data_IF_364424335474
#
_entry.id   IF_364424335474
#
_cell.length_a   1.000
_cell.length_b   1.000
_cell.length_c   1.000
_cell.angle_alpha   90.00
_cell.angle_beta   90.00
_cell.angle_gamma   90.00
#
_symmetry.space_group_name_H-M   'P 1'
#
loop_
_entity.id
_entity.type
_entity.pdbx_description
1 polymer ?
#
# COMPACT_ATOMS: atom_id res chain seq x y z
N UNK A 1 28.98 -34.03 19.39
CA UNK A 1 29.29 -33.32 18.13
C UNK A 1 29.72 -32.29 18.43
N UNK A 2 30.82 -31.55 18.49
CA UNK A 2 30.95 -30.31 18.83
C UNK A 2 30.01 -29.19 17.57
N UNK A 3 29.52 -28.40 17.71
CA UNK A 3 28.84 -27.01 16.58
C UNK A 3 29.85 -26.76 15.70
N UNK A 4 29.59 -27.26 14.70
CA UNK A 4 30.19 -26.31 13.34
C UNK A 4 30.19 -25.09 13.68
N UNK A 5 31.46 -24.61 13.38
CA UNK A 5 31.72 -23.01 13.88
C UNK A 5 31.07 -22.55 12.11
N UNK A 6 30.03 -21.84 12.41
CA UNK A 6 29.65 -21.28 11.45
C UNK A 6 30.19 -19.75 10.87
N UNK A 7 31.08 -20.39 9.59
CA UNK A 7 31.87 -19.60 8.68
C UNK A 7 30.93 -18.19 8.47
N UNK A 8 31.44 -17.01 8.75
CA UNK A 8 30.47 -15.65 8.95
C UNK A 8 30.69 -15.33 7.45
N UNK A 9 28.92 -15.55 6.93
CA UNK A 9 28.88 -15.23 5.57
C UNK A 9 29.05 -13.81 5.08
N UNK A 10 30.22 -13.70 4.06
CA UNK A 10 30.73 -12.10 3.46
C UNK A 10 29.92 -11.63 3.67
N UNK A 11 29.68 -10.11 3.61
CA UNK A 11 29.00 -9.16 3.26
C UNK A 11 28.22 -9.35 1.63
N UNK A 12 27.54 -8.92 1.16
CA UNK A 12 27.32 -9.17 -0.36
C UNK A 12 27.33 -7.11 -0.67
N UNK A 13 28.12 -6.89 -1.43
CA UNK A 13 28.15 -5.97 -2.19
C UNK A 13 27.33 -5.72 -3.56
N UNK A 14 26.33 -5.01 -3.00
CA UNK A 14 25.36 -4.94 -3.96
C UNK A 14 25.31 -3.71 -5.02
N UNK A 15 26.30 -3.02 -4.91
CA UNK A 15 26.65 -1.57 -5.50
C UNK A 15 27.96 -1.47 -6.08
N UNK A 16 29.12 -2.62 -6.50
CA UNK A 16 30.17 -3.24 -6.95
C UNK A 16 29.44 -3.26 -8.05
N UNK A 17 30.78 -2.94 -9.47
CA UNK A 17 30.06 -3.41 -10.93
C UNK A 17 28.78 -2.38 -11.28
N UNK A 18 28.36 -1.28 -11.40
CA UNK A 18 27.54 -0.72 -11.32
C UNK A 18 26.27 -1.25 -11.06
N UNK A 19 25.85 -1.91 -9.75
CA UNK A 19 24.87 -2.83 -9.78
C UNK A 19 24.60 -3.84 -10.69
N UNK A 20 25.71 -4.89 -11.44
CA UNK A 20 25.78 -5.97 -11.54
C UNK A 20 24.85 -7.16 -11.16
N UNK A 21 24.57 -7.39 -9.91
CA UNK A 21 24.25 -8.10 -8.97
C UNK A 21 22.51 -7.63 -8.61
N UNK A 22 22.38 -6.76 -8.99
CA UNK A 22 20.79 -5.91 -8.43
C UNK A 22 20.21 -6.12 -10.35
N UNK A 23 21.06 -5.85 -11.18
CA UNK A 23 20.31 -6.32 -12.67
C UNK A 23 20.37 -7.74 -12.65
N UNK A 24 21.10 -8.86 -12.23
CA UNK A 24 21.02 -10.02 -12.39
C UNK A 24 19.74 -10.94 -11.86
N UNK A 25 19.80 -10.29 -10.41
CA UNK A 25 18.60 -10.65 -9.60
C UNK A 25 17.51 -10.10 -10.71
N UNK A 26 17.41 -9.08 -10.99
CA UNK A 26 16.22 -8.45 -11.86
C UNK A 26 15.71 -9.37 -13.13
N UNK A 27 17.00 -9.67 -14.07
CA UNK A 27 17.47 -10.31 -14.81
C UNK A 27 16.22 -12.05 -15.21
N UNK A 28 16.88 -12.87 -13.78
CA UNK A 28 16.26 -13.70 -12.77
C UNK A 28 14.82 -14.03 -12.49
N UNK A 29 14.43 -12.26 -11.91
CA UNK A 29 13.47 -12.78 -11.39
C UNK A 29 11.86 -12.25 -12.36
N UNK A 30 12.46 -12.12 -13.75
CA UNK A 30 12.05 -12.14 -14.89
C UNK A 30 11.29 -13.73 -15.42
N UNK A 31 11.85 -14.29 -15.26
CA UNK A 31 11.64 -15.91 -15.58
C UNK A 31 10.28 -16.31 -15.15
N UNK A 32 9.45 -16.86 -16.18
CA UNK A 32 8.07 -17.33 -15.45
C UNK A 32 8.19 -18.33 -13.82
N UNK A 33 9.20 -18.77 -13.98
CA UNK A 33 9.36 -20.02 -12.54
C UNK A 33 9.58 -19.13 -11.46
N UNK A 34 10.53 -17.90 -11.54
CA UNK A 34 10.91 -17.24 -10.41
C UNK A 34 9.65 -15.80 -10.33
N UNK A 35 9.00 -15.80 -11.03
CA UNK A 35 7.77 -14.32 -11.09
C UNK A 35 7.59 -14.58 -9.29
N UNK A 36 7.23 -15.33 -8.95
CA UNK A 36 6.48 -15.44 -7.51
C UNK A 36 7.61 -14.43 -6.48
N UNK A 37 8.80 -14.31 -6.48
CA UNK A 37 9.26 -14.01 -6.03
C UNK A 37 8.90 -12.16 -5.82
N UNK A 38 9.13 -11.33 -6.62
CA UNK A 38 8.76 -10.38 -6.69
C UNK A 38 7.38 -9.51 -6.77
N UNK A 39 6.59 -10.43 -7.90
CA UNK A 39 5.39 -10.14 -7.80
C UNK A 39 4.85 -10.81 -7.16
N UNK A 40 4.80 -12.07 -6.88
CA UNK A 40 3.47 -13.05 -5.59
C UNK A 40 3.09 -13.67 -6.85
N UNK A 41 2.12 -14.13 -6.24
CA UNK A 41 0.94 -14.99 -6.64
C UNK A 41 0.04 -14.12 -7.60
N UNK A 42 0.01 -15.17 -8.89
CA UNK A 42 -0.99 -14.01 -9.79
C UNK A 42 -2.58 -15.12 -9.95
N UNK A 43 -3.86 -14.23 -10.11
CA UNK A 43 -5.23 -14.72 -9.71
C UNK A 43 -5.65 -16.08 -10.97
N UNK A 44 -4.28 -16.08 -11.61
CA UNK A 44 -5.11 -16.99 -12.90
C UNK A 44 -3.42 -18.38 -12.82
N UNK A 45 -2.65 -17.77 -12.30
CA UNK A 45 -1.61 -18.88 -12.12
C UNK A 45 -1.75 -19.75 -10.79
N UNK A 46 -1.61 -21.65 -11.35
CA UNK A 46 -1.58 -22.32 -10.76
C UNK A 46 -0.49 -21.89 -9.15
N UNK A 47 -0.81 -22.35 -8.25
CA UNK A 47 0.28 -22.22 -7.49
C UNK A 47 1.21 -23.24 -7.54
N UNK A 48 2.94 -22.44 -8.12
CA UNK A 48 3.79 -23.05 -7.96
C UNK A 48 4.02 -23.44 -6.28
N UNK A 49 4.09 -24.90 -6.04
CA UNK A 49 4.01 -25.20 -4.06
C UNK A 49 5.31 -24.65 -3.86
N UNK A 50 6.47 -23.91 -4.68
CA UNK A 50 7.79 -23.01 -4.06
C UNK A 50 7.15 -22.03 -3.13
N UNK A 51 7.82 -21.93 -2.06
CA UNK A 51 7.69 -20.98 -0.82
C UNK A 51 8.74 -20.12 -1.55
N UNK A 52 8.45 -18.58 -1.56
CA UNK A 52 9.04 -17.46 -1.75
C UNK A 52 10.50 -17.67 -1.56
N UNK A 53 10.76 -18.06 0.03
CA UNK A 53 12.48 -18.76 0.12
C UNK A 53 12.85 -19.53 -0.75
N UNK A 54 11.98 -20.67 -1.32
CA UNK A 54 12.48 -21.47 -1.97
C UNK A 54 12.89 -20.59 -3.67
N UNK A 55 12.21 -20.14 -3.77
CA UNK A 55 11.93 -19.34 -5.35
C UNK A 55 13.91 -18.48 -4.96
N UNK A 56 13.97 -17.85 -4.10
CA UNK A 56 15.12 -17.08 -3.68
C UNK A 56 16.45 -17.54 -3.41
N UNK A 57 16.39 -18.77 -2.63
CA UNK A 57 17.23 -19.71 -2.67
C UNK A 57 17.65 -20.11 -4.48
N UNK A 58 16.61 -20.27 -5.13
CA UNK A 58 16.85 -20.74 -6.43
C UNK A 58 18.19 -20.11 -7.64
N UNK A 59 17.30 -18.57 -7.27
CA UNK A 59 17.85 -17.49 -7.77
C UNK A 59 19.81 -16.86 -6.80
N UNK A 60 19.43 -17.48 -5.75
CA UNK A 60 20.55 -16.79 -5.05
C UNK A 60 21.94 -17.65 -5.55
N UNK A 61 21.68 -19.17 -5.79
CA UNK A 61 23.07 -19.69 -6.82
C UNK A 61 23.27 -19.22 -8.27
N UNK A 62 22.70 -18.53 -8.83
CA UNK A 62 22.57 -18.18 -9.86
C UNK A 62 23.45 -16.70 -9.42
N UNK A 63 22.82 -15.62 -8.42
CA UNK A 63 23.23 -14.51 -8.86
C UNK A 63 24.42 -14.61 -7.34
N UNK A 64 24.58 -15.61 -6.91
CA UNK A 64 25.48 -15.24 -5.09
C UNK A 64 26.04 -16.69 -5.26
N UNK A 65 26.93 -17.10 -6.21
CA UNK A 65 27.06 -18.52 -6.08
C UNK A 65 28.26 -18.96 -4.95
N UNK A 66 28.82 -17.53 -4.71
CA UNK A 66 30.21 -18.37 -3.68
C UNK A 66 29.54 -18.10 -2.23
N UNK A 67 28.26 -16.53 -2.07
CA UNK A 67 27.89 -16.67 -0.67
C UNK A 67 26.93 -18.01 -0.66
N UNK A 68 26.34 -18.51 -1.73
CA UNK A 68 25.19 -19.75 -1.53
C UNK A 68 25.89 -21.17 -1.61
N UNK A 69 27.57 -20.91 -1.62
CA UNK A 69 28.15 -22.35 -1.38
C UNK A 69 28.73 -22.18 0.11
N UNK A 70 28.53 -21.10 0.93
CA UNK A 70 28.98 -21.16 2.39
C UNK A 70 27.56 -21.37 2.94
N UNK A 71 26.79 -21.27 2.37
CA UNK A 71 24.74 -20.84 3.66
C UNK A 71 24.04 -20.55 2.57
N UNK A 72 22.65 -21.60 2.04
CA UNK A 72 22.31 -21.28 1.19
C UNK A 72 20.97 -20.97 1.91
N UNK A 73 20.55 -20.70 2.81
CA UNK A 73 19.27 -20.15 4.00
C UNK A 73 19.60 -18.46 4.34
N UNK A 74 21.17 -18.46 4.38
CA UNK A 74 21.31 -17.17 4.41
C UNK A 74 21.50 -16.18 3.19
N UNK A 75 21.87 -16.72 2.34
CA UNK A 75 21.84 -16.19 0.83
C UNK A 75 20.73 -16.21 0.07
N UNK A 76 19.67 -17.45 0.21
CA UNK A 76 18.19 -17.03 -0.04
C UNK A 76 17.75 -16.07 0.72
N UNK A 77 17.71 -15.71 1.84
CA UNK A 77 17.11 -14.30 2.74
C UNK A 77 17.43 -13.27 2.40
N UNK A 78 18.79 -13.20 2.11
CA UNK A 78 19.54 -11.21 1.58
C UNK A 78 18.67 -11.56 0.14
N UNK A 79 18.99 -12.44 -0.25
CA UNK A 79 18.20 -12.32 -1.69
C UNK A 79 17.26 -11.83 -1.71
N UNK A 80 16.13 -12.05 -1.01
CA UNK A 80 14.58 -11.65 -0.53
C UNK A 80 14.26 -10.41 -0.36
N UNK A 81 15.79 -10.16 1.36
CA UNK A 81 15.36 -8.76 1.52
C UNK A 81 16.06 -8.00 0.56
N UNK A 82 16.87 -8.32 -0.01
CA UNK A 82 17.29 -7.17 -1.70
C UNK A 82 16.30 -7.08 -2.43
N UNK A 83 15.12 -7.85 -3.09
CA UNK A 83 13.93 -8.16 -3.54
C UNK A 83 13.10 -7.40 -3.13
N UNK A 84 12.68 -7.42 -1.44
CA UNK A 84 11.68 -6.34 -0.70
C UNK A 84 12.32 -4.71 -0.73
N UNK A 85 12.97 -4.91 -1.14
CA UNK A 85 13.88 -3.36 -0.71
C UNK A 85 13.68 -2.27 -2.07
N UNK A 86 14.12 -4.02 -3.24
CA UNK A 86 13.87 -2.92 -4.18
C UNK A 86 12.05 -2.55 -4.60
N UNK A 87 11.35 -3.32 -4.11
CA UNK A 87 9.83 -3.27 -5.03
C UNK A 87 9.24 -1.73 -3.52
N UNK A 88 9.75 -1.80 -2.42
CA UNK A 88 9.62 -0.83 -1.69
C UNK A 88 9.99 0.69 -2.09
N UNK A 89 11.48 0.56 -2.77
CA UNK A 89 11.82 1.41 -3.07
C UNK A 89 11.03 2.29 -4.52
N UNK A 90 10.83 1.40 -5.63
CA UNK A 90 9.98 1.73 -6.61
C UNK A 90 8.38 2.02 -6.27
N UNK A 91 8.22 1.60 -5.31
CA UNK A 91 6.79 1.94 -4.77
C UNK A 91 6.62 3.80 -3.80
N UNK A 92 7.74 3.58 -3.66
CA UNK A 92 8.26 4.98 -3.01
C UNK A 92 8.29 6.32 -4.51
N UNK A 93 9.17 5.73 -5.34
CA UNK A 93 9.40 6.68 -6.73
C UNK A 93 8.14 7.08 -7.45
N UNK A 94 7.07 5.72 -7.50
CA UNK A 94 6.05 5.72 -8.21
C UNK A 94 5.20 6.78 -7.32
N UNK A 95 5.14 6.90 -6.08
CA UNK A 95 3.89 7.49 -5.30
C UNK A 95 4.11 9.14 -5.69
N UNK A 96 5.60 9.42 -5.92
CA UNK A 96 6.71 10.92 -5.95
C UNK A 96 5.69 11.61 -7.63
N UNK A 97 5.97 9.84 -8.27
CA UNK A 97 5.78 10.34 -10.02
C UNK A 97 3.53 10.36 -9.43
N UNK A 98 3.15 9.90 -9.29
CA UNK A 98 1.73 9.82 -8.75
C UNK A 98 1.26 11.45 -8.44
N UNK A 99 2.20 11.76 -7.00
CA UNK A 99 1.81 12.87 -6.58
C UNK A 99 1.81 14.15 -7.00
N UNK A 100 2.96 14.37 -8.31
CA UNK A 100 3.07 15.28 -9.03
C UNK A 100 1.65 15.98 -9.83
N UNK A 101 1.48 15.37 -9.84
CA UNK A 101 -0.50 15.71 -10.47
C UNK A 101 -1.97 16.42 -9.99
N UNK A 102 -0.92 17.47 -9.00
CA UNK A 102 -1.93 18.31 -7.93
C UNK A 102 -2.31 17.91 -6.49
N UNK A 103 -1.27 17.07 -5.62
CA UNK A 103 -1.50 16.99 -4.64
C UNK A 103 -1.31 17.90 -4.13
N UNK A 104 -0.05 18.79 -4.22
CA UNK A 104 -0.26 19.94 -3.11
C UNK A 104 -1.18 21.25 -4.22
N UNK A 105 -2.53 21.18 -3.44
CA UNK A 105 -3.48 22.16 -3.64
C UNK A 105 -2.44 23.79 -3.07
N UNK A 106 -2.12 24.33 -3.80
CA UNK A 106 -1.70 25.78 -3.42
C UNK A 106 -2.18 26.94 -4.90
N UNK A 107 -3.21 26.10 -5.76
CA UNK A 107 -4.33 27.33 -6.36
C UNK A 107 -5.17 27.08 -6.26
N UNK A 108 -5.84 28.72 -5.46
CA UNK A 108 -7.58 28.78 -5.53
C UNK A 108 -8.07 28.44 -6.43
N UNK A 109 -8.46 28.47 -7.60
CA UNK A 109 -8.82 28.45 -8.74
C UNK A 109 -9.14 27.08 -9.10
N UNK A 110 -9.87 26.29 -8.20
CA UNK A 110 -10.34 24.79 -8.63
C UNK A 110 -11.64 24.87 -9.39
N UNK A 111 -11.93 24.54 -11.23
CA UNK A 111 -12.77 23.92 -11.69
C UNK A 111 -13.47 22.84 -10.50
N UNK A 112 -14.79 23.08 -10.96
CA UNK A 112 -15.83 22.20 -10.74
C UNK A 112 -16.11 21.48 -10.93
N UNK A 113 -15.82 20.89 -11.75
CA UNK A 113 -15.73 19.28 -12.72
C UNK A 113 -15.37 18.45 -12.02
N UNK A 114 -16.42 17.47 -12.05
CA UNK A 114 -16.97 16.19 -11.05
C UNK A 114 -15.47 15.26 -11.31
N UNK A 115 -14.84 15.02 -12.22
CA UNK A 115 -14.11 13.88 -12.88
C UNK A 115 -12.65 14.50 -12.88
N UNK A 116 -11.92 14.53 -11.79
CA UNK A 116 -10.41 14.51 -11.43
C UNK A 116 -9.98 13.38 -11.79
N UNK A 117 -9.08 13.74 -13.47
CA UNK A 117 -8.30 12.61 -13.99
C UNK A 117 -6.71 12.97 -13.25
N UNK A 118 -6.05 11.35 -13.13
CA UNK A 118 -4.62 11.85 -12.97
C UNK A 118 -4.02 12.74 -14.64
N UNK A 119 -3.34 13.96 -13.83
CA UNK A 119 -2.32 14.67 -15.04
C UNK A 119 -1.66 13.79 -15.99
N UNK A 120 -1.55 12.54 -15.29
CA UNK A 120 -0.79 11.65 -16.90
C UNK A 120 -0.85 10.13 -16.14
N UNK A 121 -1.31 9.13 -16.87
CA UNK A 121 -0.74 7.49 -16.99
C UNK A 121 0.40 7.21 -17.40
N UNK A 122 1.35 7.14 -16.56
CA UNK A 122 2.51 6.00 -17.85
C UNK A 122 2.40 4.87 -17.44
N UNK A 123 2.58 4.43 -18.94
CA UNK A 123 2.26 3.10 -19.39
C UNK A 123 3.84 2.20 -18.85
N UNK A 124 3.19 1.02 -19.29
CA UNK A 124 4.72 -0.44 -19.07
C UNK A 124 5.63 0.07 -19.57
N UNK A 125 5.83 0.17 -20.62
CA UNK A 125 6.83 0.53 -21.72
C UNK A 125 7.52 2.30 -21.09
N UNK A 126 7.24 2.62 -20.42
CA UNK A 126 7.49 4.39 -19.77
C UNK A 126 6.49 5.33 -20.55
N UNK A 127 7.07 7.00 -20.38
CA UNK A 127 6.60 8.37 -20.82
C UNK A 127 6.53 7.69 -22.46
N UNK A 128 5.13 8.02 -22.73
CA UNK A 128 4.82 7.99 -24.26
C UNK A 128 5.32 9.59 -25.22
N UNK A 129 5.23 9.59 -26.33
CA UNK A 129 4.46 11.25 -27.06
C UNK A 129 3.91 11.88 -26.57
N UNK A 130 2.40 11.11 -26.42
CA UNK A 130 1.30 12.30 -25.27
C UNK A 130 1.77 12.80 -23.79
N UNK A 131 3.00 11.87 -23.48
CA UNK A 131 3.51 12.27 -21.68
C UNK A 131 3.40 13.29 -21.63
N UNK A 132 3.28 14.55 -20.60
CA UNK A 132 3.48 15.91 -20.52
C UNK A 132 5.05 16.10 -20.20
N UNK A 133 5.82 17.12 -20.82
CA UNK A 133 7.32 17.22 -20.56
C UNK A 133 7.84 17.38 -18.65
N UNK A 134 6.70 17.84 -18.11
CA UNK A 134 6.92 17.81 -16.58
C UNK A 134 7.54 16.14 -16.17
N UNK A 135 6.51 14.88 -16.58
CA UNK A 135 6.49 13.93 -16.13
C UNK A 135 7.24 13.10 -17.19
N UNK A 136 7.66 13.40 -17.87
CA UNK A 136 9.52 12.77 -18.89
C UNK A 136 10.65 13.02 -17.95
N UNK A 137 10.37 14.60 -17.69
CA UNK A 137 11.75 14.89 -16.50
C UNK A 137 11.49 14.30 -15.29
N UNK A 138 10.58 14.60 -14.51
CA UNK A 138 10.22 13.56 -13.83
C UNK A 138 10.81 12.18 -13.76
N UNK A 139 10.05 11.51 -14.63
CA UNK A 139 11.03 9.83 -15.28
C UNK A 139 12.28 9.60 -15.66
N UNK A 140 12.82 10.93 -15.66
CA UNK A 140 14.10 11.07 -16.00
C UNK A 140 15.31 11.24 -14.99
N UNK A 141 14.60 11.62 -14.04
CA UNK A 141 15.65 11.94 -12.49
C UNK A 141 15.51 10.74 -11.61
N UNK A 142 14.01 9.97 -11.69
CA UNK A 142 13.73 9.13 -11.13
C UNK A 142 14.44 7.98 -11.43
N UNK A 143 14.82 7.83 -13.10
CA UNK A 143 15.74 6.35 -13.45
C UNK A 143 17.30 7.41 -13.26
N UNK A 144 17.63 8.16 -13.05
CA UNK A 144 18.88 8.79 -12.77
C UNK A 144 19.06 8.15 -11.14
N UNK A 145 18.45 8.16 -10.18
CA UNK A 145 18.70 8.01 -9.13
C UNK A 145 18.35 6.65 -8.63
N UNK A 146 17.10 6.11 -9.43
CA UNK A 146 16.84 4.44 -8.82
C UNK A 146 17.15 3.83 -11.15
N UNK A 147 18.10 3.69 -11.13
CA UNK A 147 18.54 2.74 -12.04
C UNK A 147 17.21 1.91 -13.05
N UNK A 148 16.72 0.99 -11.93
CA UNK A 148 16.20 -0.18 -11.50
C UNK A 148 14.63 0.55 -12.44
N UNK A 149 14.38 1.44 -12.23
CA UNK A 149 13.01 2.15 -12.11
C UNK A 149 11.72 2.08 -13.34
N UNK A 150 12.43 1.77 -14.86
CA UNK A 150 11.95 1.60 -16.19
C UNK A 150 11.70 -0.18 -15.96
N UNK A 151 12.53 -0.80 -15.73
CA UNK A 151 12.10 -2.20 -15.54
C UNK A 151 11.20 -2.59 -14.71
N UNK A 152 11.37 -2.18 -13.26
CA UNK A 152 10.87 -2.54 -12.46
C UNK A 152 9.45 -1.94 -13.10
N UNK A 153 9.21 -0.82 -13.39
CA UNK A 153 7.84 -0.08 -13.98
C UNK A 153 7.41 -1.01 -15.10
N UNK A 154 7.92 -1.64 -15.73
CA UNK A 154 7.23 -1.87 -17.24
C UNK A 154 6.68 -3.40 -16.29
N UNK A 155 7.07 -4.25 -15.54
CA UNK A 155 6.68 -5.39 -15.28
C UNK A 155 4.95 -5.33 -13.68
N UNK A 156 5.66 -4.24 -12.69
CA UNK A 156 4.45 -3.90 -11.69
C UNK A 156 3.18 -3.18 -12.09
N UNK A 157 3.22 -2.28 -13.48
CA UNK A 157 2.25 -1.85 -14.21
C UNK A 157 1.34 -2.75 -15.07
N UNK A 158 1.79 -3.67 -15.56
CA UNK A 158 0.97 -4.64 -16.34
C UNK A 158 -0.28 -5.36 -15.18
N UNK A 159 0.15 -5.39 -14.07
CA UNK A 159 -0.88 -6.06 -13.34
C UNK A 159 -2.15 -5.60 -13.08
N UNK A 160 -3.41 -6.32 -13.58
CA UNK A 160 -4.63 -5.91 -13.95
C UNK A 160 -5.03 -5.31 -12.83
N UNK A 161 -4.76 -5.91 -11.62
CA UNK A 161 -4.95 -5.29 -9.91
C UNK A 161 -4.47 -4.02 -9.71
N UNK A 162 -3.62 -3.54 -10.62
CA UNK A 162 -2.54 -2.19 -10.39
C UNK A 162 -3.40 -0.72 -10.21
N UNK A 163 -4.13 -0.74 -11.60
CA UNK A 163 -4.89 0.35 -12.09
C UNK A 163 -6.41 -0.43 -12.29
N UNK A 164 -7.17 -0.04 -11.19
CA UNK A 164 -8.39 0.06 -10.97
C UNK A 164 -9.30 0.70 -12.02
N UNK A 165 -10.19 0.41 -12.95
CA UNK A 165 -10.92 0.89 -13.96
C UNK A 165 -11.38 2.46 -13.69
N UNK A 166 -11.93 2.48 -12.89
CA UNK A 166 -11.95 3.87 -12.06
C UNK A 166 -12.16 3.64 -10.62
N UNK A 167 -11.51 4.80 -10.16
CA UNK A 167 -11.60 4.80 -8.07
C UNK A 167 -12.84 5.72 -7.96
N UNK A 168 -13.74 5.26 -7.60
CA UNK A 168 -14.88 6.63 -7.36
C UNK A 168 -14.55 6.51 -5.75
N UNK A 169 -14.04 7.94 -5.71
CA UNK A 169 -14.09 8.10 -4.01
C UNK A 169 -15.14 8.08 -3.71
N UNK A 170 -15.21 8.25 -2.34
CA UNK A 170 -16.24 8.45 -1.48
C UNK A 170 -17.00 9.41 -1.52
N UNK A 171 -18.09 9.65 -1.21
CA UNK A 171 -18.66 11.05 -1.17
C UNK A 171 -18.25 12.05 -0.22
N UNK A 172 -17.58 12.82 -0.66
CA UNK A 172 -17.17 13.90 0.26
C UNK A 172 -17.74 14.94 0.33
N UNK A 173 -17.80 16.21 1.13
CA UNK A 173 -18.16 17.71 1.34
C UNK A 173 -18.36 18.55 -0.50
N UNK A 174 -17.64 17.73 -1.05
CA UNK A 174 -17.39 18.46 -2.52
C UNK A 174 -18.22 16.99 -3.37
N UNK A 175 -19.43 16.31 -2.72
CA UNK A 175 -19.76 14.98 -3.82
C UNK A 175 -18.93 14.23 -4.18
N UNK A 176 -19.63 13.72 -5.20
CA UNK A 176 -19.09 12.03 -5.56
C UNK A 176 -18.26 12.80 -6.70
N UNK A 177 -16.69 11.74 -6.41
CA UNK A 177 -15.68 12.42 -7.54
C UNK A 177 -15.23 10.59 -8.15
N UNK A 178 -15.22 10.67 -9.28
CA UNK A 178 -15.09 9.65 -10.44
C UNK A 178 -13.20 10.03 -10.53
N UNK A 179 -12.44 8.91 -9.91
CA UNK A 179 -11.10 9.09 -10.68
C UNK A 179 -10.61 8.27 -11.64
N UNK A 180 -10.80 8.53 -12.79
CA UNK A 180 -10.15 8.01 -13.79
C UNK A 180 -8.93 7.70 -13.93
N UNK A 181 -8.08 6.53 -13.74
CA UNK A 181 -6.96 6.00 -13.88
C UNK A 181 -6.36 6.20 -15.38
N UNK A 182 -7.47 5.69 -16.33
CA UNK A 182 -6.95 5.49 -17.54
C UNK A 182 -7.38 6.88 -18.28
N UNK A 183 -6.15 7.39 -18.80
CA UNK A 183 -6.41 8.60 -20.08
C UNK A 183 -7.85 7.94 -20.68
N UNK A 184 -9.18 8.65 -20.65
CA UNK A 184 -10.22 8.72 -21.62
C UNK A 184 -9.36 9.01 -23.27
N UNK A 185 -10.10 7.77 -24.30
CA UNK A 185 -9.44 8.04 -24.97
C UNK A 185 -9.80 8.84 -26.34
N UNK A 186 -10.70 9.79 -25.48
CA UNK A 186 -11.30 10.94 -26.18
C UNK A 186 -10.37 11.96 -26.69
N UNK A 187 -9.09 11.77 -26.15
CA UNK A 187 -8.23 13.37 -26.80
C UNK A 187 -7.53 12.70 -28.17
N UNK A 188 -8.34 11.75 -28.93
CA UNK A 188 -7.72 11.63 -30.36
C UNK A 188 -9.13 12.81 -30.86
N UNK A 189 -8.55 13.89 -30.96
CA UNK A 189 -9.25 15.38 -31.54
C UNK A 189 -9.43 14.75 -33.23
N UNK A 190 -10.96 15.18 -33.51
CA UNK A 190 -11.42 15.64 -35.04
C UNK A 190 -11.04 14.58 -36.28
N UNK A 191 -10.79 13.01 -35.89
CA UNK A 191 -11.06 12.53 -37.48
C UNK A 191 -11.99 11.16 -36.49
N UNK A 192 -13.37 11.38 -36.95
CA UNK A 192 -14.02 10.42 -36.11
C UNK A 192 -13.55 9.01 -36.50
N UNK A 193 -13.06 7.99 -35.67
CA UNK A 193 -13.00 6.69 -36.07
C UNK A 193 -14.34 6.25 -36.93
N UNK A 194 -13.89 6.01 -37.85
CA UNK A 194 -15.71 5.40 -38.79
C UNK A 194 -16.53 4.48 -37.65
N UNK A 195 -18.34 4.80 -37.71
CA UNK A 195 -18.84 4.23 -36.79
C UNK A 195 -18.28 2.63 -37.33
N UNK A 196 -17.98 1.82 -36.19
CA UNK A 196 -17.62 0.27 -36.61
C UNK A 196 -18.74 -0.18 -37.67
N UNK A 197 -19.04 -0.48 -39.03
CA UNK A 197 -19.75 -0.40 -39.74
C UNK A 197 -20.24 -1.84 -38.80
N UNK A 198 -21.43 -1.66 -38.82
CA UNK A 198 -22.47 -2.90 -38.43
C UNK A 198 -22.23 -4.30 -38.88
N UNK A 199 -21.70 -4.33 -40.01
CA UNK A 199 -21.36 -5.30 -40.90
C UNK A 199 -20.21 -6.25 -39.73
N UNK A 200 -19.59 -5.67 -38.82
CA UNK A 200 -18.78 -6.22 -38.14
C UNK A 200 -19.10 -6.72 -36.76
N UNK A 201 -19.92 -6.23 -36.20
CA UNK A 201 -20.39 -6.34 -35.33
C UNK A 201 -20.40 -8.08 -35.56
N UNK A 202 -20.58 -8.89 -34.52
CA UNK A 202 -21.30 -10.54 -34.72
C UNK A 202 -22.75 -10.44 -34.69
N UNK A 203 -23.40 -11.07 -35.39
CA UNK A 203 -24.76 -10.91 -35.50
C UNK A 203 -25.48 -11.38 -34.17
N UNK A 204 -24.75 -12.40 -33.56
CA UNK A 204 -25.06 -12.97 -32.65
C UNK A 204 -25.39 -12.39 -31.49
N UNK A 205 -24.58 -11.37 -31.30
CA UNK A 205 -24.43 -10.22 -30.19
C UNK A 205 -25.40 -9.13 -30.63
N UNK A 206 -25.88 -9.07 -31.75
CA UNK A 206 -27.26 -7.87 -32.30
C UNK A 206 -28.24 -8.51 -31.49
N UNK A 207 -28.65 -10.28 -32.23
CA UNK A 207 -29.82 -10.49 -31.60
C UNK A 207 -30.03 -11.04 -30.08
N UNK A 208 -28.91 -11.21 -28.91
CA UNK A 208 -29.00 -10.73 -27.87
C UNK A 208 -29.26 -9.79 -27.05
N UNK A 209 -28.63 -8.64 -27.77
CA UNK A 209 -28.85 -6.80 -27.50
C UNK A 209 -30.56 -6.91 -27.74
N UNK A 210 -31.26 -6.99 -28.99
CA UNK A 210 -32.41 -7.36 -29.50
C UNK A 210 -33.27 -7.47 -28.44
N UNK A 211 -33.34 -9.17 -28.05
CA UNK A 211 -33.71 -9.53 -26.99
C UNK A 211 -33.83 -9.28 -25.73
N UNK A 212 -32.92 -9.03 -25.05
CA UNK A 212 -32.87 -8.29 -23.75
C UNK A 212 -33.83 -6.55 -24.12
N UNK A 213 -33.61 -5.96 -24.99
CA UNK A 213 -34.26 -4.87 -24.92
C UNK A 213 -35.82 -5.07 -25.39
N UNK A 214 -36.43 -6.21 -25.73
CA UNK A 214 -37.83 -7.01 -26.09
C UNK A 214 -37.94 -7.13 -24.72
N UNK A 215 -37.48 -8.13 -23.81
CA UNK A 215 -37.94 -8.54 -22.60
C UNK A 215 -37.83 -6.91 -21.79
N UNK A 216 -36.98 -6.09 -21.61
CA UNK A 216 -37.05 -4.72 -20.85
C UNK A 216 -38.59 -4.32 -21.13
N UNK A 217 -39.24 -4.15 -22.31
CA UNK A 217 -40.25 -3.67 -22.89
C UNK A 217 -41.41 -4.12 -22.81
N UNK A 218 -41.50 -5.95 -22.14
CA UNK A 218 -42.42 -6.35 -22.11
C UNK A 218 -42.62 -6.69 -19.99
N UNK A 219 -41.69 -6.40 -19.37
CA UNK A 219 -41.62 -6.03 -18.10
C UNK A 219 -42.53 -4.72 -17.57
N UNK A 220 -42.72 -4.04 -18.13
CA UNK A 220 -43.35 -2.99 -17.66
C UNK A 220 -44.81 -2.77 -17.95
N UNK A 221 -45.49 -3.68 -18.27
CA UNK A 221 -46.78 -4.00 -18.40
C UNK A 221 -47.55 -5.28 -17.85
N UNK A 222 -47.75 -4.88 -16.19
CA UNK A 222 -48.75 -6.40 -15.77
C UNK A 222 -48.45 -6.42 -14.56
N UNK A 223 -49.70 -6.54 -13.43
CA UNK A 223 -49.92 -6.77 -12.44
C UNK A 223 -50.38 -7.85 -11.76
N UNK A 224 -49.39 -8.65 -10.89
CA UNK A 224 -50.30 -9.29 -9.36
C UNK A 224 -49.31 -9.88 -8.82
N UNK A 225 -49.49 -10.22 -6.80
CA UNK A 225 -49.22 -11.13 -6.55
C UNK A 225 -49.95 -12.38 -6.15
N UNK A 226 -49.30 -13.33 -5.96
CA UNK A 226 -49.85 -14.36 -4.84
C UNK A 226 -48.84 -15.81 -4.77
N UNK A 227 -48.82 -16.84 -4.53
CA UNK A 227 -47.65 -17.10 -3.07
C UNK A 227 -47.02 -18.84 -3.29
N UNK A 228 -46.39 -18.48 -2.32
CA UNK A 228 -45.94 -19.77 -1.87
C UNK A 228 -45.01 -20.83 -2.05
N UNK A 229 -43.92 -21.42 -2.09
CA UNK A 229 -42.94 -22.21 -3.13
C UNK A 229 -43.11 -23.81 -2.60
N UNK A 230 -43.08 -25.17 -3.27
CA UNK A 230 -42.88 -26.64 -3.39
C UNK A 230 -41.61 -26.90 -3.18
N UNK A 231 -41.43 -27.24 -2.17
CA UNK A 231 -40.76 -28.58 -1.71
C UNK A 231 -40.35 -29.39 -2.92
N UNK A 232 -38.76 -29.63 -2.84
CA UNK A 232 -38.51 -30.92 -3.51
C UNK A 232 -37.49 -31.54 -4.49
N UNK A 233 -36.23 -31.52 -4.14
CA UNK A 233 -34.81 -32.18 -5.40
C UNK A 233 -34.76 -33.01 -4.53
N UNK A 234 -34.67 -34.26 -4.43
CA UNK A 234 -34.22 -35.43 -4.55
C UNK A 234 -32.42 -35.67 -4.91
N UNK A 235 -31.58 -35.59 -4.23
CA UNK A 235 -30.54 -35.73 -4.72
C UNK A 235 -30.19 -37.83 -4.79
N UNK A 236 -30.24 -38.23 -6.01
CA UNK A 236 -29.52 -39.59 -6.22
C UNK A 236 -27.75 -39.72 -5.86
N UNK A 237 -27.45 -40.44 -4.98
CA UNK A 237 -26.15 -41.57 -5.29
C UNK A 237 -25.91 -42.51 -6.35
N UNK A 238 -24.51 -42.32 -6.76
CA UNK A 238 -24.23 -42.97 -7.69
C UNK A 238 -23.79 -44.40 -6.91
N UNK A 239 -24.08 -45.52 -7.83
CA UNK A 239 -23.52 -47.19 -7.00
C UNK A 239 -21.97 -47.22 -7.84
N UNK A 240 -21.14 -47.17 -6.73
CA UNK A 240 -19.99 -48.02 -7.40
C UNK A 240 -19.42 -48.75 -6.78
N UNK A 241 -19.55 -49.83 -7.64
CA UNK A 241 -19.01 -51.34 -7.28
C UNK A 241 -17.44 -51.30 -7.30
N UNK A 242 -17.04 -51.39 -6.09
CA UNK A 242 -16.82 -53.30 -5.59
C UNK A 242 -15.46 -53.65 -5.60
N UNK A 243 -14.95 -53.55 -3.97
CA UNK A 243 -13.81 -54.28 -4.01
C UNK A 243 -13.47 -54.12 -2.23
N UNK A 244 -14.27 -55.00 -1.65
CA UNK A 244 -14.42 -55.44 -0.46
C UNK A 244 -13.23 -55.88 0.26
N UNK A 245 -11.86 -55.19 0.56
CA UNK A 245 -11.41 -55.96 2.16
C UNK A 245 -12.29 -55.44 3.58
N UNK A 246 -12.67 -56.50 4.24
CA UNK A 246 -13.38 -56.36 5.36
C UNK A 246 -12.27 -55.42 6.24
N UNK A 247 -13.11 -54.36 6.88
CA UNK A 247 -12.56 -53.43 7.88
C UNK A 247 -12.29 -54.34 9.36
N UNK A 248 -11.19 -53.94 9.86
CA UNK A 248 -10.83 -54.73 10.84
C UNK A 248 -11.70 -54.02 11.92
N UNK A 249 -11.85 -55.11 12.56
CA UNK A 249 -13.47 -54.36 13.84
C UNK A 249 -12.24 -53.42 14.71
N UNK A 250 -13.09 -52.09 14.47
CA UNK A 250 -12.49 -50.68 15.25
C UNK A 250 -12.99 -50.89 16.59
N UNK A 251 -11.73 -51.03 17.60
CA UNK A 251 -11.58 -50.80 19.31
C UNK A 251 -12.18 -49.19 19.17
N UNK A 252 -13.00 -48.92 18.87
CA UNK A 252 -13.58 -47.41 18.90
C UNK A 252 -14.28 -47.37 20.16
N UNK A 253 -13.85 -47.37 21.45
CA UNK A 253 -14.11 -47.25 22.77
C UNK A 253 -14.49 -45.94 22.92
N UNK A 254 -16.36 -45.13 22.58
CA UNK A 254 -17.00 -44.53 22.52
C UNK A 254 -16.66 -43.50 23.73
N UNK A 255 -16.74 -44.39 25.21
CA UNK A 255 -16.60 -43.13 25.85
C UNK A 255 -14.89 -42.64 26.33
N UNK A 256 -14.11 -43.08 26.10
CA UNK A 256 -12.82 -42.42 25.97
C UNK A 256 -12.97 -41.23 25.40
N UNK A 257 -13.08 -41.91 24.01
CA UNK A 257 -13.22 -40.71 22.98
C UNK A 257 -13.98 -39.37 23.85
N UNK A 258 -15.65 -39.65 24.03
CA UNK A 258 -16.31 -38.90 24.66
C UNK A 258 -16.01 -37.76 25.79
N UNK A 259 -14.83 -38.84 26.25
CA UNK A 259 -14.15 -38.22 28.02
C UNK A 259 -12.74 -37.19 27.51
N UNK A 260 -12.21 -37.71 26.35
CA UNK A 260 -11.13 -36.94 25.96
C UNK A 260 -11.61 -35.17 24.96
N UNK A 261 -13.02 -35.51 24.30
CA UNK A 261 -13.76 -34.58 23.57
C UNK A 261 -14.59 -33.53 24.43
N UNK A 262 -14.40 -34.35 25.90
CA UNK A 262 -14.89 -33.17 26.92
C UNK A 262 -13.74 -32.37 27.69
N UNK A 263 -12.89 -33.18 27.82
CA UNK A 263 -11.75 -32.95 28.25
C UNK A 263 -11.03 -31.46 27.89
N UNK A 264 -11.05 -31.54 26.28
CA UNK A 264 -10.44 -30.74 25.47
C UNK A 264 -11.23 -29.20 24.93
N UNK A 265 -13.14 -29.53 25.34
CA UNK A 265 -14.15 -28.46 24.83
C UNK A 265 -13.74 -27.76 26.12
N UNK A 266 -13.35 -27.80 27.51
CA UNK A 266 -13.39 -26.88 28.29
C UNK A 266 -11.99 -25.96 28.73
N UNK A 267 -11.16 -25.64 27.46
CA UNK A 267 -10.19 -24.66 27.56
C UNK A 267 -10.25 -24.09 26.07
N UNK A 268 -11.63 -23.83 25.66
CA UNK A 268 -11.95 -22.60 24.74
C UNK A 268 -12.11 -21.42 25.67
N UNK A 269 -10.92 -20.48 25.21
CA UNK A 269 -11.14 -19.15 25.99
C UNK A 269 -12.42 -18.64 25.22
N UNK A 270 -12.87 -17.69 26.31
CA UNK A 270 -13.89 -17.13 25.75
C UNK A 270 -13.32 -16.21 25.04
N UNK A 271 -14.20 -16.00 23.77
CA UNK A 271 -14.05 -15.47 22.57
C UNK A 271 -14.33 -14.15 22.70
N UNK A 272 -12.85 -13.71 22.25
CA UNK A 272 -12.95 -11.67 22.64
C UNK A 272 -14.12 -11.61 21.72
N UNK A 273 -15.06 -10.49 22.37
CA UNK A 273 -16.18 -10.18 21.98
C UNK A 273 -15.35 -9.25 20.74
N UNK A 274 -16.46 -8.78 19.82
CA UNK A 274 -15.85 -8.19 18.76
C UNK A 274 -15.85 -6.50 19.22
N UNK A 275 -16.46 -6.30 20.42
CA UNK A 275 -15.97 -4.89 20.92
C UNK A 275 -14.57 -4.46 21.69
N UNK A 276 -13.94 -6.19 21.75
CA UNK A 276 -12.92 -5.88 23.46
C UNK A 276 -11.68 -5.75 21.79
N UNK A 277 -11.88 -6.98 20.61
CA UNK A 277 -11.04 -6.69 19.27
C UNK A 277 -10.95 -5.32 18.90
N UNK A 278 -12.05 -4.25 18.87
CA UNK A 278 -11.90 -3.20 18.39
C UNK A 278 -11.27 -1.80 19.55
N UNK A 279 -11.35 -1.94 21.42
CA UNK A 279 -10.50 -1.83 22.09
C UNK A 279 -9.60 -1.85 21.69
N UNK A 280 -8.73 -2.94 21.55
CA UNK A 280 -7.66 -3.83 21.38
C UNK A 280 -7.12 -2.81 20.39
N UNK A 281 -7.46 -2.82 18.98
CA UNK A 281 -6.89 -2.18 17.92
C UNK A 281 -6.73 -0.76 18.32
N UNK A 282 -7.63 0.14 18.52
CA UNK A 282 -7.75 1.43 18.96
C UNK A 282 -6.26 2.03 20.19
N UNK A 283 -6.53 0.96 21.00
CA UNK A 283 -5.41 0.87 22.03
C UNK A 283 -3.49 0.91 21.64
N UNK A 284 -3.66 -0.38 20.51
CA UNK A 284 -2.87 -0.31 19.43
C UNK A 284 -2.58 0.96 18.64
N UNK A 285 -2.75 1.61 18.11
CA UNK A 285 -3.01 2.69 17.48
C UNK A 285 -2.68 3.74 17.96
N UNK A 286 -3.22 4.02 19.54
CA UNK A 286 -2.99 4.64 19.78
C UNK A 286 -1.23 4.82 20.84
N UNK A 287 -0.93 3.53 20.88
CA UNK A 287 0.42 3.54 21.57
C UNK A 287 1.13 3.62 20.41
N UNK A 288 0.77 3.23 19.21
CA UNK A 288 1.83 3.45 17.69
C UNK A 288 1.90 5.16 17.75
N UNK A 289 0.47 5.44 17.45
CA UNK A 289 1.17 7.21 17.45
C UNK A 289 1.67 7.70 18.63
N UNK A 290 1.38 7.37 19.58
CA UNK A 290 2.30 8.48 20.73
C UNK A 290 3.90 7.63 20.91
N UNK A 291 4.06 6.73 20.66
CA UNK A 291 5.72 6.25 20.14
C UNK A 291 6.45 6.64 18.87
N UNK A 292 5.35 6.89 17.71
CA UNK A 292 6.43 7.51 16.55
C UNK A 292 6.36 9.68 17.19
N UNK A 293 5.18 10.07 17.68
CA UNK A 293 5.37 11.55 18.14
C UNK A 293 6.44 11.52 19.09
N UNK A 294 7.29 10.88 19.96
CA UNK A 294 8.05 10.53 20.80
C UNK A 294 9.31 10.80 20.04
N UNK A 295 9.38 9.79 18.83
CA UNK A 295 10.24 9.41 18.00
C UNK A 295 10.65 11.17 17.35
N UNK A 296 9.62 11.65 16.78
CA UNK A 296 9.75 12.66 15.86
C UNK A 296 10.64 13.66 16.94
N UNK A 297 9.61 14.29 18.63
CA UNK A 297 10.20 14.79 19.27
C UNK A 297 11.93 14.93 19.59
N UNK A 298 12.04 13.44 19.42
CA UNK A 298 13.49 13.16 19.80
C UNK A 298 14.39 13.70 19.13
N UNK A 299 13.73 13.25 17.47
CA UNK A 299 15.06 13.42 16.40
C UNK A 299 15.31 14.79 16.23
N UNK A 300 14.21 16.05 16.32
CA UNK A 300 13.75 17.60 16.27
C UNK A 300 15.19 17.91 17.47
N UNK A 301 14.97 17.65 18.48
CA UNK A 301 15.87 17.93 19.95
C UNK A 301 16.88 17.53 19.46
N UNK A 302 17.44 16.46 19.14
CA UNK A 302 18.82 15.81 18.59
C UNK A 302 19.26 17.14 17.37
N UNK A 303 18.00 17.37 16.53
CA UNK A 303 18.55 18.47 15.58
C UNK A 303 19.12 19.76 15.89
N UNK A 304 18.33 20.31 16.99
CA UNK A 304 18.10 21.60 17.66
C UNK A 304 19.45 21.28 18.10
N UNK A 305 19.83 20.54 19.21
CA UNK A 305 21.12 20.64 19.83
C UNK A 305 22.55 20.90 18.92
N UNK A 306 22.39 19.89 17.39
CA UNK A 306 23.13 19.86 16.61
C UNK A 306 23.70 21.68 16.10
N UNK A 307 22.77 21.85 15.78
CA UNK A 307 22.52 23.21 15.18
C UNK A 307 22.71 24.79 16.11
N UNK A 308 22.85 23.97 17.74
CA UNK A 308 23.36 25.32 18.46
C UNK A 308 24.71 24.90 19.25
N UNK A 309 25.05 23.25 19.28
CA UNK A 309 26.32 23.49 19.31
C UNK A 309 27.31 23.87 17.58
N UNK A 310 26.71 23.99 16.57
CA UNK A 310 27.53 24.42 15.09
C UNK A 310 27.17 25.89 15.61
N UNK A 311 26.47 26.66 16.03
CA UNK A 311 26.55 28.08 16.18
C UNK A 311 27.62 28.05 17.18
N UNK A 312 27.31 27.72 18.28
CA UNK A 312 28.78 27.86 19.39
C UNK A 312 29.97 27.80 18.90
N UNK A 313 30.25 26.95 18.22
CA UNK A 313 31.70 26.72 17.32
C UNK A 313 32.17 28.01 15.87
N UNK A 314 30.85 27.91 15.41
CA UNK A 314 31.04 29.60 14.81
C UNK A 314 31.59 30.52 15.54
N UNK A 315 30.93 30.92 16.28
CA UNK A 315 31.16 31.78 17.43
C UNK A 315 32.72 31.74 18.25
N UNK A 316 32.98 31.00 18.18
CA UNK A 316 34.34 30.78 18.41
C UNK A 316 35.75 30.87 17.72
N UNK A 317 35.32 30.27 16.24
CA UNK A 317 35.59 30.67 15.14
C UNK A 317 35.95 32.17 14.58
N UNK A 318 35.11 32.61 15.01
CA UNK A 318 34.89 34.35 14.95
C UNK A 318 35.40 35.38 15.80
N UNK A 319 36.35 34.43 16.65
CA UNK A 319 36.79 35.30 18.21
C UNK A 319 35.86 35.74 19.05
N UNK A 320 34.30 35.70 19.04
CA UNK A 320 33.60 35.89 19.99
C UNK A 320 33.79 35.60 21.19
N UNK A 321 33.92 34.36 21.39
CA UNK A 321 34.36 33.71 22.67
C UNK A 321 35.89 32.79 22.29
N UNK A 322 36.38 32.77 23.69
CA UNK A 322 37.38 31.92 23.66
C UNK A 322 37.10 30.45 23.78
N UNK A 323 38.12 29.61 23.35
CA UNK A 323 37.94 27.94 23.43
C UNK A 323 37.43 27.80 24.57
N UNK A 324 37.89 27.94 25.78
CA UNK A 324 36.75 27.49 27.02
C UNK A 324 35.80 27.73 27.02
N UNK A 325 35.31 29.05 27.10
CA UNK A 325 34.16 29.41 27.26
C UNK A 325 32.89 28.70 26.20
N UNK A 326 33.65 28.63 24.80
CA UNK A 326 32.81 27.87 24.10
C UNK A 326 32.88 26.61 24.51
N UNK A 327 33.71 25.65 25.16
CA UNK A 327 33.52 24.75 25.68
C UNK A 327 32.22 24.57 27.12
N UNK A 328 32.22 25.37 27.76
CA UNK A 328 31.24 25.67 28.73
C UNK A 328 30.25 25.75 27.85
N UNK A 329 30.11 26.44 27.25
CA UNK A 329 28.72 27.11 26.09
C UNK A 329 28.15 25.19 25.90
N UNK A 330 29.30 24.51 25.11
CA UNK A 330 28.35 23.47 24.89
C UNK A 330 28.14 22.19 26.06
N UNK A 331 28.77 22.13 26.59
CA UNK A 331 28.87 21.92 27.52
C UNK A 331 26.91 22.40 28.37
N UNK A 332 27.05 23.38 28.77
CA UNK A 332 25.34 24.08 29.49
C UNK A 332 24.51 23.15 27.97
N UNK A 333 24.78 23.26 26.70
CA UNK A 333 23.81 22.66 25.90
C UNK A 333 23.52 21.52 26.74
N UNK A 334 24.20 20.74 26.96
CA UNK A 334 24.20 19.23 26.80
C UNK A 334 23.68 18.73 28.18
N UNK A 335 23.87 19.69 29.17
CA UNK A 335 23.10 19.35 30.54
C UNK A 335 22.03 19.82 30.34
N UNK A 336 21.29 21.39 30.01
CA UNK A 336 20.19 21.54 29.67
C UNK A 336 18.97 20.75 29.29
N UNK A 337 19.35 19.68 28.23
CA UNK A 337 18.38 18.78 27.54
C UNK A 337 18.15 17.51 28.46
N UNK A 338 18.98 17.41 29.60
CA UNK A 338 18.36 16.53 30.34
C UNK A 338 16.98 16.90 31.21
N UNK A 339 16.90 17.79 31.35
CA UNK A 339 15.32 17.71 31.87
C UNK A 339 14.28 18.23 30.65
N UNK A 340 13.68 17.20 29.81
CA UNK A 340 12.26 17.20 29.03
C UNK A 340 11.76 17.42 30.74
N UNK A 341 10.47 18.30 30.74
CA UNK A 341 9.38 18.76 31.47
C UNK A 341 8.75 17.51 30.90
N UNK A 342 8.37 16.71 31.55
CA UNK A 342 7.59 15.70 31.46
C UNK A 342 6.15 16.28 30.99
N UNK A 343 6.19 15.48 29.88
CA UNK A 343 4.52 15.81 29.31
C UNK A 343 3.49 16.54 30.22
N UNK A 344 3.14 17.87 30.54
CA UNK A 344 1.96 18.41 31.18
C UNK A 344 0.96 17.56 30.74
N UNK A 345 0.58 16.53 32.03
CA UNK A 345 -0.96 15.77 31.49
C UNK A 345 -2.20 16.59 31.41
N UNK A 346 -2.44 17.63 30.10
CA UNK A 346 -3.12 18.04 30.13
C UNK A 346 -4.79 17.52 30.58
N UNK A 347 -5.20 17.61 31.76
CA UNK A 347 -6.30 17.62 32.34
C UNK A 347 -6.93 18.09 31.45
N UNK A 348 -7.77 16.95 30.48
CA UNK A 348 -8.96 16.90 29.82
C UNK A 348 -10.19 17.08 30.93
N UNK A 349 -10.19 18.36 31.71
CA UNK A 349 -11.86 18.36 32.43
C UNK A 349 -12.68 17.96 31.85
N UNK A 350 -12.96 17.52 32.45
CA UNK A 350 -14.49 16.68 32.52
C UNK A 350 -15.31 17.02 31.79
N UNK A 351 -16.79 16.01 31.18
CA UNK A 351 -17.40 16.09 30.11
C UNK A 351 -18.31 17.43 30.50
N UNK A 352 -18.26 18.59 29.70
CA UNK A 352 -19.22 20.03 29.13
C UNK A 352 -20.72 19.60 29.53
N UNK A 353 -21.63 19.18 30.74
CA UNK A 353 -22.88 18.86 30.88
C UNK A 353 -23.34 19.79 29.42
N UNK A 354 -23.76 19.59 28.81
CA UNK A 354 -24.54 20.77 27.62
C UNK A 354 -26.19 20.41 27.84
N UNK A 355 -26.36 21.15 28.87
CA UNK A 355 -27.66 21.80 29.09
C UNK A 355 -28.00 22.92 29.73
N UNK A 356 -27.91 24.27 28.67
CA UNK A 356 -28.10 25.01 28.79
C UNK A 356 -27.87 26.12 27.53
N UNK A 357 -29.01 25.51 26.44
CA UNK A 357 -28.89 26.00 25.35
C UNK A 357 -29.83 27.81 25.44
N UNK A 358 -28.65 28.83 26.34
CA UNK A 358 -29.58 29.88 25.98
C UNK A 358 -28.45 30.96 24.69
N UNK A 359 -29.08 31.53 23.68
CA UNK A 359 -28.66 31.96 22.66
C UNK A 359 -28.21 32.75 23.17
N UNK A 360 -26.94 33.90 22.84
CA UNK A 360 -26.81 35.11 22.12
C UNK A 360 -27.04 35.60 20.67
N UNK A 361 -27.34 36.54 20.72
CA UNK A 361 -27.49 37.70 19.07
C UNK A 361 -26.23 37.34 17.95
N UNK A 362 -26.73 37.15 16.82
CA UNK A 362 -25.78 38.04 16.05
C UNK A 362 -25.64 39.48 16.15
N UNK A 363 -24.23 39.75 16.31
CA UNK A 363 -23.46 40.71 16.23
C UNK A 363 -22.66 40.95 14.98
N UNK A 364 -23.15 41.84 13.91
CA UNK A 364 -21.87 41.82 13.01
C UNK A 364 -21.89 43.08 12.91
N UNK A 365 -20.32 42.24 12.84
CA UNK A 365 -19.48 43.43 12.79
C UNK A 365 -18.96 44.02 10.72
N UNK A 366 -19.39 45.42 10.80
CA UNK A 366 -19.08 45.66 9.04
C UNK A 366 -17.65 46.21 9.58
N UNK A 367 -16.71 46.07 8.60
CA UNK A 367 -15.69 46.87 8.72
C UNK A 367 -15.84 47.25 7.52
N UNK A 368 -15.40 49.03 6.95
CA UNK A 368 -15.14 49.86 5.72
C UNK A 368 -13.77 49.45 5.41
N UNK A 369 -14.37 49.70 3.58
CA UNK A 369 -13.21 49.83 2.28
C UNK A 369 -12.31 51.22 2.50
N UNK A 370 -11.34 50.91 2.71
CA UNK A 370 -10.40 51.96 2.86
C UNK A 370 -9.84 52.06 0.99
N UNK A 371 -10.62 53.53 0.66
CA UNK A 371 -10.18 54.01 -0.55
C UNK A 371 -8.86 54.30 -0.40
N UNK A 372 -7.89 54.30 -1.15
CA UNK A 372 -6.40 54.87 -1.79
C UNK A 372 -6.24 55.65 -2.72
N UNK A 373 -7.01 56.93 -2.77
CA UNK A 373 -6.60 57.54 -3.88
C UNK A 373 -5.26 57.83 -4.10
N UNK A 374 -4.88 58.26 -5.49
CA UNK A 374 -3.61 58.95 -6.11
C UNK A 374 -2.73 60.01 -5.22
N UNK A 375 -1.63 59.91 -5.48
CA UNK A 375 -0.89 61.04 -5.92
C UNK A 375 0.69 60.57 -5.61
#
# INVERSE_FOLDING_TARGET
>A
MPPKSKIPVSNIDWKANNHEKTWLLLKEAQKDQNYVLLFGLQKNQKTTKDSKIAVAKRIASVVLPVQYAQDQDVAGSRLKGKADDLVKTYKEEVKKLQQTGGGLRTSENASQDANEYLDCYVGPEGPDATTSAKVKNLWQDINKRFPFFATLHRYMSVRPNAVPPAITTGVGPDGRRVLHLQPSNTNAGGSGAPPVPDAVIDPALLAIQAAQEAEAKEATAGTQPTPDPPSGKENTPAVLTGGKRAPKASTFDAEKHVKLAKQNLKTIAPKATLEDVLMYAVKEKNASIKTKHNLKYETENRKLKLDGRAQVLRMVEMGMYTVDEGKRRIEKLDAEAVEVPAPKRMRFDSPIDLSSSSSPACLRSSSPLAEQDDN
#
